data_IF_815071991307
#
_entry.id   IF_815071991307
#
_cell.length_a   1.000
_cell.length_b   1.000
_cell.length_c   1.000
_cell.angle_alpha   90.00
_cell.angle_beta   90.00
_cell.angle_gamma   90.00
#
_symmetry.space_group_name_H-M   'P 1'
#
loop_
_entity.id
_entity.type
_entity.pdbx_description
1 polymer ?
#
# COMPACT_ATOMS: atom_id res chain seq x y z
N UNK A 1 -22.02 -12.97 15.58
CA UNK A 1 -22.09 -12.23 16.93
C UNK A 1 -21.06 -11.92 17.56
N UNK A 2 -20.12 -12.27 17.45
CA UNK A 2 -18.81 -11.29 18.53
C UNK A 2 -18.40 -10.23 17.67
N UNK A 3 -18.03 -9.56 16.64
CA UNK A 3 -18.42 -8.60 16.08
C UNK A 3 -19.03 -7.64 16.52
N UNK A 4 -20.43 -7.78 16.77
CA UNK A 4 -21.55 -6.82 17.32
C UNK A 4 -21.35 -6.83 18.72
N UNK A 5 -20.92 -7.57 19.63
CA UNK A 5 -20.54 -7.05 21.06
C UNK A 5 -19.39 -6.22 21.02
N UNK A 6 -18.34 -6.56 20.16
CA UNK A 6 -16.97 -6.13 20.66
C UNK A 6 -16.95 -4.04 20.35
N UNK A 7 -18.09 -3.80 19.01
CA UNK A 7 -18.47 -2.91 18.11
C UNK A 7 -19.24 -1.74 19.48
N UNK A 8 -20.46 -2.64 20.28
CA UNK A 8 -21.09 -2.22 21.24
C UNK A 8 -20.36 -1.78 22.50
N UNK A 9 -19.15 -2.46 22.63
CA UNK A 9 -18.24 -2.50 23.99
C UNK A 9 -17.56 -1.29 23.61
N UNK A 10 -16.73 -1.60 22.57
CA UNK A 10 -15.81 -0.21 22.59
C UNK A 10 -16.93 1.37 22.42
N UNK A 11 -17.80 1.21 21.97
CA UNK A 11 -19.07 2.49 21.54
C UNK A 11 -19.01 2.73 23.18
N UNK A 12 -19.42 1.98 24.17
CA UNK A 12 -19.51 2.24 26.11
C UNK A 12 -18.40 3.02 26.88
N UNK A 13 -17.18 2.26 26.12
CA UNK A 13 -16.13 2.50 27.04
C UNK A 13 -15.48 4.05 26.34
N UNK A 14 -15.76 4.54 24.98
CA UNK A 14 -15.60 5.68 24.59
C UNK A 14 -16.74 6.87 25.37
N UNK A 15 -18.04 6.19 25.27
CA UNK A 15 -18.65 7.08 26.03
C UNK A 15 -18.25 7.41 27.27
N UNK A 16 -18.03 5.98 28.68
CA UNK A 16 -17.95 6.52 29.32
C UNK A 16 -16.49 7.17 29.75
N UNK A 17 -15.67 6.98 29.07
CA UNK A 17 -14.23 7.80 28.86
C UNK A 17 -15.05 9.35 28.43
N UNK A 18 -15.48 9.88 27.97
CA UNK A 18 -16.25 11.04 27.53
C UNK A 18 -16.65 11.10 28.87
N UNK A 19 -17.60 10.95 29.27
CA UNK A 19 -18.26 10.94 30.74
C UNK A 19 -17.14 11.88 31.86
N UNK A 20 -16.22 10.73 32.03
CA UNK A 20 -14.91 10.81 33.02
C UNK A 20 -14.54 12.15 32.41
N UNK A 21 -14.21 12.14 30.86
CA UNK A 21 -13.55 13.57 30.98
C UNK A 21 -14.58 15.37 30.61
N UNK A 22 -15.71 15.10 30.71
CA UNK A 22 -16.54 16.02 31.15
C UNK A 22 -17.04 16.28 32.66
N UNK A 23 -16.55 15.38 32.98
CA UNK A 23 -16.31 15.48 34.63
C UNK A 23 -14.91 16.26 35.56
N UNK A 24 -14.04 15.72 35.07
CA UNK A 24 -12.94 15.62 35.50
C UNK A 24 -11.30 16.21 34.48
N UNK A 25 -11.82 16.28 33.30
CA UNK A 25 -10.60 16.59 32.21
C UNK A 25 -9.81 18.20 32.73
N UNK A 26 -10.58 19.37 33.25
CA UNK A 26 -9.38 20.37 33.99
C UNK A 26 -8.62 19.77 34.84
N UNK A 27 -8.42 18.28 35.24
CA UNK A 27 -7.50 18.06 35.98
C UNK A 27 -6.79 17.46 35.21
N UNK A 28 -6.93 16.37 34.19
CA UNK A 28 -6.59 15.45 33.25
C UNK A 28 -5.80 16.45 32.17
N UNK A 29 -4.34 15.70 32.42
CA UNK A 29 -3.60 16.49 31.16
C UNK A 29 -3.31 15.10 30.69
N UNK A 30 -3.67 15.24 29.12
CA UNK A 30 -3.35 14.08 28.35
C UNK A 30 -1.93 14.54 27.52
N UNK A 31 -1.39 13.28 27.27
CA UNK A 31 -0.09 13.09 25.89
C UNK A 31 -0.59 13.80 24.82
N UNK A 32 -0.11 14.45 23.60
CA UNK A 32 -0.49 14.61 22.09
C UNK A 32 -0.45 12.37 21.81
N UNK A 33 0.39 12.09 22.28
CA UNK A 33 -0.08 10.77 21.82
C UNK A 33 -1.41 9.83 22.36
N UNK A 34 -1.65 10.39 23.34
CA UNK A 34 -2.84 9.70 24.12
C UNK A 34 -4.05 10.47 22.94
N UNK A 35 -3.60 11.17 22.33
CA UNK A 35 -5.39 12.26 21.68
C UNK A 35 -5.52 11.77 20.59
N UNK A 36 -4.22 11.72 20.01
CA UNK A 36 -3.60 10.79 18.93
C UNK A 36 -4.46 9.17 18.14
N UNK A 37 -4.21 8.67 19.30
CA UNK A 37 -4.64 7.27 19.46
C UNK A 37 -6.06 7.59 19.51
N UNK A 38 -6.39 8.24 20.69
CA UNK A 38 -8.01 8.57 20.69
C UNK A 38 -8.49 8.78 19.39
N UNK A 39 -7.97 9.54 18.53
CA UNK A 39 -8.75 9.95 17.60
C UNK A 39 -9.05 8.88 16.36
N UNK A 40 -7.45 8.15 16.61
CA UNK A 40 -7.74 7.09 15.43
C UNK A 40 -8.88 5.76 15.98
N UNK A 41 -8.86 5.66 17.33
CA UNK A 41 -10.12 4.48 17.73
C UNK A 41 -11.54 4.98 17.29
N UNK A 42 -11.81 6.27 17.72
CA UNK A 42 -13.44 7.07 17.09
C UNK A 42 -13.21 6.62 15.94
N UNK A 43 -12.08 6.90 15.07
CA UNK A 43 -12.60 6.53 13.18
C UNK A 43 -12.48 4.92 12.95
N UNK A 44 -11.71 4.43 13.80
CA UNK A 44 -12.18 2.61 13.21
C UNK A 44 -13.44 2.43 13.76
N UNK A 45 -14.08 2.74 14.76
CA UNK A 45 -15.36 2.71 15.30
C UNK A 45 -15.87 3.07 14.25
N UNK A 46 -15.87 4.12 13.78
CA UNK A 46 -17.04 4.16 13.00
C UNK A 46 -17.15 3.74 11.79
N UNK A 47 -16.03 3.45 10.53
CA UNK A 47 -15.35 2.37 10.35
C UNK A 47 -16.12 0.75 10.19
N UNK A 48 -15.79 0.50 11.54
CA UNK A 48 -16.18 -0.64 11.69
C UNK A 48 -17.89 -1.21 12.10
N UNK A 49 -18.54 -0.03 12.28
CA UNK A 49 -19.66 0.04 11.99
C UNK A 49 -20.48 -0.05 10.91
N UNK A 50 -19.89 1.07 9.82
CA UNK A 50 -19.96 0.85 7.98
C UNK A 50 -19.78 -0.46 8.09
N UNK A 51 -18.95 -1.20 7.52
CA UNK A 51 -18.61 -2.39 7.93
C UNK A 51 -19.52 -3.48 7.67
N UNK A 52 -19.78 -3.32 9.56
CA UNK A 52 -20.78 -4.11 9.85
C UNK A 52 -22.27 -4.31 9.38
N UNK A 53 -22.58 -2.79 8.85
CA UNK A 53 -24.01 -2.72 8.00
C UNK A 53 -23.47 -2.90 6.55
N UNK A 54 -22.23 -3.74 6.15
CA UNK A 54 -22.41 -3.99 4.70
C UNK A 54 -22.15 -2.86 3.86
N UNK A 55 -21.61 -1.35 4.21
CA UNK A 55 -21.50 -0.94 3.67
C UNK A 55 -19.30 -0.74 3.69
N UNK A 56 -19.38 -0.20 1.78
CA UNK A 56 -17.66 0.07 2.10
C UNK A 56 -17.49 1.28 2.15
N UNK A 57 -15.92 1.01 3.03
CA UNK A 57 -15.31 1.88 3.30
C UNK A 57 -14.11 1.83 3.12
N UNK A 58 -13.64 3.56 2.47
CA UNK A 58 -12.29 4.12 1.95
C UNK A 58 -11.75 4.23 3.35
N UNK A 59 -10.13 4.27 2.54
CA UNK A 59 -9.22 4.41 3.45
C UNK A 59 -9.68 3.87 5.08
N UNK A 60 -9.59 2.50 4.82
CA UNK A 60 -9.30 1.37 6.48
C UNK A 60 -8.66 1.70 6.98
N UNK A 61 -8.16 1.65 8.36
CA UNK A 61 -7.57 1.61 9.26
C UNK A 61 -7.31 -0.23 9.86
N UNK A 62 -6.45 -0.70 9.66
CA UNK A 62 -6.44 -2.36 9.97
C UNK A 62 -5.46 -2.14 11.17
N UNK A 63 -4.67 -1.18 11.42
CA UNK A 63 -3.56 -1.25 12.94
C UNK A 63 -3.86 0.13 13.22
N UNK A 64 -4.02 0.34 14.99
CA UNK A 64 -4.09 1.57 15.64
C UNK A 64 -2.64 2.01 15.58
N UNK A 65 -1.66 1.16 15.77
CA UNK A 65 -0.46 1.98 16.16
C UNK A 65 0.33 2.50 14.71
N UNK A 66 -0.12 1.84 13.89
CA UNK A 66 0.41 1.67 12.39
C UNK A 66 -0.58 1.92 11.60
N UNK A 67 -1.55 3.11 11.89
CA UNK A 67 -2.61 3.76 11.28
C UNK A 67 -2.47 4.29 9.96
N UNK A 68 -1.13 4.25 9.85
CA UNK A 68 -0.63 4.94 7.87
C UNK A 68 -1.22 3.37 6.79
N UNK A 69 -0.70 2.67 8.00
CA UNK A 69 -0.92 0.91 6.69
C UNK A 69 -2.74 0.84 6.72
N UNK A 70 -2.55 0.41 4.92
CA UNK A 70 -4.03 0.26 4.55
C UNK A 70 -3.84 -0.89 3.88
N UNK A 71 -4.87 -1.87 3.71
CA UNK A 71 -5.01 -3.14 2.93
C UNK A 71 -4.84 -2.97 1.35
N UNK A 72 -3.85 -3.80 0.86
CA UNK A 72 -3.10 -3.68 -0.55
C UNK A 72 -4.04 -4.72 -1.38
N UNK A 73 -4.82 -4.80 -2.25
CA UNK A 73 -5.79 -5.82 -2.92
C UNK A 73 -4.88 -6.22 -3.55
N UNK A 74 -4.48 -7.55 -3.95
CA UNK A 74 -3.58 -8.30 -4.76
C UNK A 74 -4.90 -9.05 -4.90
N UNK A 75 -4.88 -9.19 -6.71
CA UNK A 75 -5.38 -10.17 -7.67
C UNK A 75 -5.04 -11.87 -7.86
N UNK A 76 -4.72 -12.20 -6.52
CA UNK A 76 -3.80 -13.58 -6.05
C UNK A 76 -5.03 -14.10 -5.67
N UNK A 77 -4.94 -15.52 -6.10
CA UNK A 77 -6.24 -16.44 -6.01
C UNK A 77 -6.20 -16.54 -4.17
N UNK A 78 -5.24 -16.93 -3.97
CA UNK A 78 -5.09 -17.11 -2.06
C UNK A 78 -5.06 -16.29 -1.25
N UNK A 79 -4.25 -15.19 -1.02
CA UNK A 79 -4.48 -13.84 -0.36
C UNK A 79 -4.93 -12.55 -1.36
N UNK A 80 -6.40 -12.32 -1.04
CA UNK A 80 -6.85 -11.09 -2.08
C UNK A 80 -6.30 -9.73 -1.29
N UNK A 81 -5.97 -9.91 0.06
CA UNK A 81 -5.25 -8.40 1.08
C UNK A 81 -4.36 -8.64 1.36
N UNK A 82 -3.41 -7.98 1.35
CA UNK A 82 -2.26 -7.78 2.12
C UNK A 82 -2.04 -6.70 2.84
N UNK A 83 -1.38 -6.50 3.68
CA UNK A 83 -1.03 -5.19 4.48
C UNK A 83 0.35 -5.28 4.80
N UNK A 84 0.83 -3.72 4.55
CA UNK A 84 2.23 -3.72 4.65
C UNK A 84 2.80 -2.48 4.08
N UNK A 85 3.96 -2.03 3.99
CA UNK A 85 4.25 -1.26 2.75
C UNK A 85 4.49 -2.03 1.17
N UNK A 86 4.41 -1.49 0.50
CA UNK A 86 4.24 -1.59 -0.70
C UNK A 86 5.82 -0.98 -1.58
N UNK A 87 6.75 -2.00 -1.82
CA UNK A 87 7.84 -1.40 -2.27
C UNK A 87 8.47 -1.52 -4.05
N UNK A 88 8.63 -0.75 -4.55
CA UNK A 88 9.48 -1.00 -6.21
C UNK A 88 10.84 -0.78 -5.59
N UNK A 89 11.42 -2.03 -6.39
CA UNK A 89 13.26 -1.90 -6.04
C UNK A 89 13.60 -2.29 -7.67
N UNK A 90 14.86 -1.71 -7.85
CA UNK A 90 15.58 -2.05 -8.82
C UNK A 90 16.58 -3.11 -8.44
N UNK A 91 17.57 -3.48 -8.81
CA UNK A 91 18.41 -4.99 -8.83
C UNK A 91 19.81 -4.20 -10.04
N UNK A 92 20.52 -4.11 -8.98
CA UNK A 92 21.39 -3.49 -10.34
C UNK A 92 23.27 -4.63 -9.91
N UNK A 93 23.57 -5.43 -10.44
CA UNK A 93 24.87 -5.94 -10.19
C UNK A 93 24.53 -7.53 -8.84
N UNK A 94 23.18 -7.50 -8.96
CA UNK A 94 22.90 -8.74 -7.70
C UNK A 94 22.48 -7.79 -6.09
N UNK A 95 22.79 -6.17 -6.36
CA UNK A 95 22.19 -5.23 -5.11
C UNK A 95 20.77 -4.81 -4.88
N UNK A 96 19.97 -4.86 -4.49
CA UNK A 96 19.09 -4.07 -4.38
C UNK A 96 18.81 -2.99 -3.89
N UNK A 97 17.93 -2.19 -4.54
CA UNK A 97 18.09 -0.58 -4.13
C UNK A 97 16.81 -0.89 -4.13
N UNK A 98 15.74 0.41 -2.64
CA UNK A 98 14.40 0.67 -3.23
C UNK A 98 14.00 2.08 -3.61
N UNK A 99 13.73 2.36 -4.81
CA UNK A 99 12.98 3.20 -5.73
C UNK A 99 11.99 3.52 -4.90
N UNK A 100 11.43 3.38 -4.66
CA UNK A 100 9.65 3.80 -3.81
C UNK A 100 8.73 3.03 -2.91
N UNK A 101 9.01 3.65 -1.59
CA UNK A 101 8.07 2.73 -0.60
C UNK A 101 6.73 3.55 -0.70
N UNK A 102 5.49 2.83 -0.06
CA UNK A 102 4.75 3.51 -0.05
C UNK A 102 3.54 2.59 1.07
N UNK A 103 2.82 3.07 1.97
CA UNK A 103 1.95 1.93 2.53
C UNK A 103 0.51 2.03 1.75
N UNK A 104 0.02 2.62 0.77
CA UNK A 104 -0.92 3.05 0.17
C UNK A 104 -0.24 2.14 -0.92
N UNK A 105 -1.65 1.43 -2.16
CA UNK A 105 -1.51 0.83 -3.51
C UNK A 105 -1.05 1.75 -4.22
N UNK A 106 -0.16 1.32 -5.04
CA UNK A 106 0.95 2.38 -6.48
C UNK A 106 0.60 1.73 -7.34
N UNK A 107 0.70 1.71 -8.43
CA UNK A 107 0.89 1.01 -9.86
C UNK A 107 3.10 0.92 -9.97
N UNK A 108 3.07 -0.11 -9.74
CA UNK A 108 4.57 -0.07 -10.22
C UNK A 108 5.21 0.37 -11.67
N UNK A 109 3.94 -0.06 -12.88
CA UNK A 109 3.95 0.10 -13.95
C UNK A 109 4.64 0.91 -14.59
N UNK A 110 4.22 1.94 -13.71
CA UNK A 110 4.55 3.82 -14.18
C UNK A 110 5.70 4.16 -13.25
N UNK A 111 6.41 3.23 -13.05
CA UNK A 111 7.66 3.78 -12.36
C UNK A 111 8.96 3.60 -13.21
N UNK A 112 8.82 2.93 -14.13
CA UNK A 112 10.32 2.44 -14.83
C UNK A 112 11.43 3.76 -15.15
N UNK A 113 10.54 4.79 -15.63
CA UNK A 113 11.42 5.90 -15.87
C UNK A 113 11.83 6.66 -14.41
N UNK A 114 11.38 6.36 -13.63
CA UNK A 114 12.10 6.84 -11.97
C UNK A 114 12.82 5.75 -11.65
N UNK A 115 13.15 4.48 -11.98
CA UNK A 115 13.64 2.98 -11.79
C UNK A 115 14.82 3.80 -12.51
N UNK A 116 14.71 3.91 -13.69
CA UNK A 116 15.82 4.45 -14.85
C UNK A 116 17.13 5.42 -14.10
N UNK A 117 16.01 6.43 -13.76
CA UNK A 117 16.62 7.58 -13.26
C UNK A 117 17.63 7.28 -11.73
N UNK A 118 17.11 6.78 -11.10
CA UNK A 118 17.85 6.52 -9.76
C UNK A 118 18.91 5.71 -9.97
N UNK A 119 18.81 4.62 -11.05
CA UNK A 119 20.01 3.77 -11.29
C UNK A 119 21.09 4.85 -12.16
N UNK A 120 21.02 5.40 -13.06
CA UNK A 120 21.78 6.81 -13.46
C UNK A 120 22.83 7.38 -12.25
N UNK A 121 21.40 8.15 -11.55
CA UNK A 121 22.32 8.56 -10.37
C UNK A 121 22.90 7.76 -9.39
N UNK A 122 22.76 7.06 -9.27
CA UNK A 122 23.68 6.34 -8.22
C UNK A 122 25.03 5.33 -8.73
N UNK A 123 24.71 4.97 -10.13
CA UNK A 123 26.21 4.40 -10.62
C UNK A 123 26.83 5.21 -11.26
N UNK A 124 26.25 6.33 -12.28
CA UNK A 124 26.88 7.48 -12.67
C UNK A 124 27.05 7.27 -14.22
N UNK A 125 26.23 6.02 -14.54
CA UNK A 125 26.27 5.54 -15.51
C UNK A 125 25.33 5.63 -16.79
N UNK A 126 25.32 5.52 -18.10
CA UNK A 126 24.17 5.55 -18.55
C UNK A 126 23.42 3.82 -18.68
N UNK A 127 22.11 3.72 -18.11
CA UNK A 127 21.75 2.89 -18.42
C UNK A 127 21.61 1.94 -20.32
N UNK A 128 22.41 0.36 -20.20
CA UNK A 128 22.46 0.39 -21.77
C UNK A 128 21.11 -1.20 -22.28
N UNK A 129 20.90 -1.67 -20.97
CA UNK A 129 19.46 -2.42 -20.91
C UNK A 129 19.15 -1.85 -20.06
N UNK A 130 17.57 -2.87 -19.98
CA UNK A 130 16.50 -2.46 -19.03
C UNK A 130 15.71 -3.93 -19.23
N UNK A 131 15.74 -5.05 -18.21
CA UNK A 131 15.21 -5.95 -17.49
C UNK A 131 14.01 -5.71 -16.68
N UNK A 132 12.30 -6.02 -16.82
CA UNK A 132 11.73 -5.69 -15.66
C UNK A 132 10.73 -6.99 -16.04
N UNK A 133 9.76 -7.01 -14.96
CA UNK A 133 8.58 -7.81 -14.86
C UNK A 133 7.41 -7.34 -15.97
N UNK A 134 6.46 -8.03 -16.33
CA UNK A 134 5.92 -7.59 -17.23
C UNK A 134 4.95 -6.95 -16.87
N UNK A 135 4.63 -6.48 -15.56
CA UNK A 135 3.96 -4.97 -15.30
C UNK A 135 3.93 -3.99 -15.97
N UNK A 136 5.77 -3.98 -16.43
CA UNK A 136 6.09 -2.53 -17.01
C UNK A 136 5.84 -2.52 -18.71
N UNK A 137 5.77 -3.68 -18.74
CA UNK A 137 5.59 -3.74 -20.44
C UNK A 137 4.29 -3.18 -21.35
N UNK A 138 3.94 -1.80 -20.44
CA UNK A 138 2.73 -1.24 -21.01
C UNK A 138 3.18 -0.15 -22.12
N UNK A 139 2.44 0.61 -23.09
CA UNK A 139 2.61 0.83 -24.33
C UNK A 139 3.28 2.88 -24.02
N UNK A 140 2.80 2.84 -22.69
CA UNK A 140 3.77 4.52 -22.47
C UNK A 140 5.54 3.90 -22.26
N UNK A 141 5.65 2.81 -21.30
CA UNK A 141 6.73 2.48 -21.47
C UNK A 141 7.75 1.81 -22.29
N UNK A 142 7.02 1.03 -23.33
CA UNK A 142 7.81 0.78 -24.50
C UNK A 142 7.89 1.97 -25.56
N UNK A 143 6.88 3.19 -25.53
CA UNK A 143 7.54 3.80 -26.45
C UNK A 143 8.75 5.34 -25.38
N UNK A 144 8.79 5.05 -24.48
CA UNK A 144 9.77 6.10 -24.08
C UNK A 144 10.94 5.08 -23.64
N UNK A 145 11.22 3.12 -23.83
CA UNK A 145 12.57 2.83 -24.26
C UNK A 145 12.58 3.24 -25.56
N UNK A 146 11.80 3.05 -26.58
CA UNK A 146 12.12 3.28 -27.93
C UNK A 146 12.77 4.43 -28.11
N UNK A 147 12.22 5.68 -27.76
CA UNK A 147 12.70 7.15 -28.04
C UNK A 147 14.31 7.17 -27.29
N UNK A 148 14.68 6.51 -26.02
CA UNK A 148 15.86 6.48 -25.38
C UNK A 148 16.87 5.44 -25.80
N UNK A 149 16.48 4.36 -26.73
CA UNK A 149 17.11 3.37 -27.03
C UNK A 149 17.53 2.75 -26.00
N UNK A 150 16.67 2.18 -25.31
CA UNK A 150 16.81 0.84 -24.11
C UNK A 150 15.87 -0.53 -24.47
N UNK A 151 17.18 -1.13 -24.81
CA UNK A 151 16.27 -2.54 -25.61
C UNK A 151 15.85 -2.82 -24.42
N UNK A 152 14.01 -3.04 -24.67
CA UNK A 152 13.47 -4.10 -23.52
C UNK A 152 13.78 -5.17 -24.24
N UNK A 153 13.94 -6.34 -23.13
CA UNK A 153 13.99 -7.84 -23.88
C UNK A 153 12.79 -7.93 -24.58
N UNK A 154 12.32 -8.57 -25.38
CA UNK A 154 10.66 -8.87 -25.96
C UNK A 154 10.78 -10.32 -24.80
N UNK A 155 9.94 -10.00 -24.11
CA UNK A 155 9.31 -11.63 -23.47
C UNK A 155 8.52 -11.92 -24.39
N UNK A 156 9.26 -13.43 -24.85
CA UNK A 156 8.44 -14.06 -25.51
C UNK A 156 7.32 -14.56 -25.10
N UNK A 157 6.63 -14.55 -25.63
CA UNK A 157 4.69 -14.41 -25.27
C UNK A 157 5.03 -16.47 -24.95
N UNK A 158 4.96 -16.69 -23.95
CA UNK A 158 5.28 -18.32 -23.83
C UNK A 158 3.65 -18.57 -24.46
N UNK A 159 4.10 -19.44 -25.28
CA UNK A 159 3.65 -20.36 -26.59
C UNK A 159 2.35 -20.53 -25.82
N UNK A 160 1.25 -19.91 -27.49
CA UNK A 160 0.56 -20.57 -27.51
C UNK A 160 1.29 -21.85 -28.48
N UNK A 161 1.90 -23.02 -28.25
CA UNK A 161 2.27 -23.82 -28.64
C UNK A 161 0.98 -24.60 -29.72
N UNK A 162 0.62 -23.56 -31.04
CA UNK A 162 -0.08 -24.52 -32.04
C UNK A 162 0.33 -25.90 -31.90
N UNK A 163 -0.26 -26.78 -31.33
CA UNK A 163 -0.29 -28.10 -32.11
C UNK A 163 -1.01 -28.15 -33.37
N UNK A 164 0.15 -28.21 -34.08
CA UNK A 164 -0.37 -28.90 -35.94
C UNK A 164 -0.89 -30.58 -35.78
N UNK A 165 -1.96 -30.59 -35.95
CA UNK A 165 -2.30 -31.59 -36.49
C UNK A 165 -1.43 -32.88 -37.25
#
# INVERSE_FOLDING_TARGET
>A
MLKRRMIRLLEKLLIQRDEIHSEYGTSLRYTRDYQKRLSIIRKVLVQEKELFEGRKVSDRIVSIDRHYIRPIVRGKEIKSVEFGAKVNNIQIDGISFIEHISSKAFNEGIRLKDCIRMQQKLMNVRVRCVAADSIYANNANRKFCTKYGYPLPSYAREGRQRMSP
#
